data_IF_669439175483
#
_entry.id   IF_669439175483
#
_cell.length_a   1.000
_cell.length_b   1.000
_cell.length_c   1.000
_cell.angle_alpha   90.00
_cell.angle_beta   90.00
_cell.angle_gamma   90.00
#
_symmetry.space_group_name_H-M   'P 1'
#
loop_
_entity.id
_entity.type
_entity.pdbx_description
1 polymer ?
#
# COMPACT_ATOMS: atom_id res chain seq x y z
N UNK A 1 -36.11 -4.11 -7.92
CA UNK A 1 -35.84 -3.83 -6.84
C UNK A 1 -34.68 -3.30 -6.25
N UNK A 2 -33.63 -4.41 -6.42
CA UNK A 2 -31.91 -4.58 -6.99
C UNK A 2 -31.23 -3.38 -7.52
N UNK A 3 -31.99 -3.27 -9.03
CA UNK A 3 -31.49 -2.19 -9.91
C UNK A 3 -31.47 -1.10 -9.55
N UNK A 4 -32.60 -0.64 -8.77
CA UNK A 4 -32.99 0.70 -8.24
C UNK A 4 -32.11 1.00 -7.38
N UNK A 5 -31.89 0.61 -6.52
CA UNK A 5 -30.93 0.53 -5.10
C UNK A 5 -29.34 0.15 -5.67
N UNK A 6 -28.64 0.30 -6.69
CA UNK A 6 -27.01 -0.02 -7.10
C UNK A 6 -27.56 1.49 -7.69
N UNK A 7 -28.51 2.24 -8.45
CA UNK A 7 -28.15 2.98 -8.91
C UNK A 7 -28.36 4.12 -8.47
N UNK A 8 -28.93 4.40 -7.24
CA UNK A 8 -29.03 5.13 -6.38
C UNK A 8 -27.54 5.10 -5.43
N UNK A 9 -27.38 3.64 -4.91
CA UNK A 9 -25.88 4.26 -4.73
C UNK A 9 -24.73 4.62 -5.62
N UNK A 10 -24.47 4.55 -6.68
CA UNK A 10 -23.46 5.10 -7.79
C UNK A 10 -23.70 6.48 -7.85
N UNK A 11 -25.14 7.13 -7.67
CA UNK A 11 -24.92 8.80 -7.64
C UNK A 11 -25.38 8.93 -6.30
N UNK A 12 -24.95 8.61 -4.64
CA UNK A 12 -24.24 8.88 -3.86
C UNK A 12 -22.86 9.18 -3.66
N UNK A 13 -22.20 8.02 -4.34
CA UNK A 13 -20.93 8.03 -4.54
C UNK A 13 -20.68 9.39 -5.10
N UNK A 14 -20.81 9.25 -6.17
CA UNK A 14 -20.23 10.36 -7.66
C UNK A 14 -20.79 12.01 -6.55
N UNK A 15 -21.78 11.87 -5.99
CA UNK A 15 -22.24 13.27 -5.33
C UNK A 15 -21.11 13.48 -3.89
N UNK A 16 -20.94 12.52 -3.25
CA UNK A 16 -19.65 12.35 -2.15
C UNK A 16 -18.41 13.14 -2.65
N UNK A 17 -18.09 12.20 -4.34
CA UNK A 17 -16.99 12.78 -4.35
C UNK A 17 -16.65 14.00 -4.75
N UNK A 18 -18.06 14.53 -5.61
CA UNK A 18 -17.69 15.83 -6.50
C UNK A 18 -17.95 16.73 -4.91
N UNK A 19 -18.29 16.41 -3.67
CA UNK A 19 -18.32 17.61 -2.27
C UNK A 19 -16.69 17.34 -2.32
N UNK A 20 -16.27 16.37 -1.75
CA UNK A 20 -14.83 16.52 -1.23
C UNK A 20 -13.73 16.66 -2.41
N UNK A 21 -14.25 16.79 -3.69
CA UNK A 21 -12.95 17.53 -4.82
C UNK A 21 -13.26 18.83 -4.55
N UNK A 22 -14.72 19.30 -4.63
CA UNK A 22 -14.63 21.11 -4.42
C UNK A 22 -13.99 21.59 -2.76
N UNK A 23 -14.03 20.46 -2.08
CA UNK A 23 -13.66 21.24 -0.10
C UNK A 23 -12.03 21.12 -0.41
N UNK A 24 -11.28 20.22 -0.88
CA UNK A 24 -10.09 19.66 -1.28
C UNK A 24 -9.60 21.12 -1.78
N UNK A 25 -10.02 21.56 -2.87
CA UNK A 25 -9.37 22.56 -3.96
C UNK A 25 -9.46 24.44 -3.24
N UNK A 26 -10.22 24.97 -1.99
CA UNK A 26 -9.77 25.70 -1.38
C UNK A 26 -8.89 26.11 -0.23
N UNK A 27 -7.51 25.97 -0.94
CA UNK A 27 -6.28 26.37 -0.25
C UNK A 27 -5.62 27.68 -1.03
N UNK A 28 -5.29 28.76 -1.04
CA UNK A 28 -4.60 29.40 -1.24
C UNK A 28 -4.65 30.41 -2.79
N UNK A 29 -5.21 31.43 -2.39
CA UNK A 29 -4.87 32.73 -3.25
C UNK A 29 -4.54 33.99 -3.05
N UNK A 30 -3.35 34.43 -2.70
CA UNK A 30 -3.50 35.70 -2.45
C UNK A 30 -2.44 36.26 -3.45
N UNK A 31 -2.76 36.89 -4.25
CA UNK A 31 -2.48 37.04 -5.59
C UNK A 31 -0.82 38.60 -5.39
N UNK A 32 0.15 37.78 -6.10
CA UNK A 32 0.93 39.21 -6.80
C UNK A 32 1.17 38.65 -7.71
N UNK A 33 1.13 39.73 -9.13
CA UNK A 33 1.30 39.68 -10.41
C UNK A 33 3.22 40.14 -9.92
N UNK A 34 3.59 38.67 -11.01
CA UNK A 34 5.16 38.96 -11.66
C UNK A 34 5.49 38.22 -12.87
N UNK A 35 5.05 38.96 -14.30
CA UNK A 35 5.18 38.36 -15.48
C UNK A 35 6.35 37.94 -15.80
N UNK A 36 7.25 36.46 -15.46
CA UNK A 36 8.31 36.38 -16.43
C UNK A 36 7.89 35.12 -17.05
N UNK A 37 8.34 35.37 -18.88
CA UNK A 37 8.01 34.33 -19.60
C UNK A 37 9.10 33.62 -19.53
N UNK A 38 10.01 32.78 -18.57
CA UNK A 38 10.60 31.88 -18.64
C UNK A 38 9.94 30.82 -19.27
N UNK A 39 10.51 30.12 -20.64
CA UNK A 39 10.65 28.39 -20.63
C UNK A 39 10.61 27.92 -19.47
N UNK A 40 9.50 26.72 -19.64
CA UNK A 40 9.27 26.03 -18.56
C UNK A 40 10.32 24.86 -18.33
N UNK A 41 11.26 25.65 -18.17
CA UNK A 41 12.10 24.49 -16.81
C UNK A 41 11.14 23.67 -16.72
N UNK A 42 11.77 22.30 -17.03
CA UNK A 42 11.40 21.10 -16.60
C UNK A 42 12.58 21.30 -15.33
N UNK A 43 11.83 21.68 -14.43
CA UNK A 43 12.22 20.94 -13.11
C UNK A 43 12.19 19.49 -13.01
N UNK A 44 13.37 18.62 -13.28
CA UNK A 44 13.55 17.25 -12.93
C UNK A 44 12.95 17.14 -11.71
N UNK A 45 11.73 16.95 -11.24
CA UNK A 45 11.56 16.41 -10.07
C UNK A 45 12.47 15.91 -9.52
N UNK A 46 13.65 15.86 -8.34
CA UNK A 46 14.54 15.12 -7.62
C UNK A 46 13.53 14.33 -7.42
N UNK A 47 14.19 12.95 -7.40
CA UNK A 47 13.46 11.37 -6.58
C UNK A 47 12.66 11.92 -5.11
N UNK A 48 11.95 11.25 -4.64
CA UNK A 48 11.22 11.85 -3.46
C UNK A 48 11.65 10.62 -2.80
N UNK A 49 12.28 10.92 -0.95
CA UNK A 49 12.63 9.98 -0.13
C UNK A 49 11.29 9.34 -0.11
N UNK A 50 11.44 7.55 0.12
CA UNK A 50 10.13 7.24 1.27
C UNK A 50 9.75 7.76 2.18
N UNK A 51 8.66 8.36 2.66
CA UNK A 51 7.94 8.90 3.92
C UNK A 51 8.21 8.20 4.59
N UNK A 52 8.67 8.13 5.72
CA UNK A 52 8.73 7.34 6.98
C UNK A 52 7.29 7.13 7.62
N UNK A 53 6.76 5.93 8.24
CA UNK A 53 6.28 5.63 8.94
C UNK A 53 6.59 5.85 10.87
N UNK A 54 5.60 6.45 11.16
CA UNK A 54 5.73 6.47 12.90
C UNK A 54 5.58 5.08 13.61
N UNK A 55 5.97 4.42 14.18
CA UNK A 55 5.46 3.17 15.12
C UNK A 55 3.84 3.84 15.78
N UNK A 56 3.53 5.02 16.31
CA UNK A 56 2.38 5.26 16.83
C UNK A 56 1.29 5.21 16.03
N UNK A 57 1.96 5.50 14.45
CA UNK A 57 0.48 5.52 13.51
C UNK A 57 0.54 4.03 12.54
N UNK A 58 1.76 3.36 12.98
CA UNK A 58 1.87 2.09 12.16
C UNK A 58 0.29 0.47 11.80
N UNK A 59 -0.48 1.21 12.79
CA UNK A 59 -1.58 0.44 13.35
C UNK A 59 -3.14 0.88 12.84
N UNK A 60 -2.95 1.97 12.30
CA UNK A 60 -4.11 3.02 11.75
C UNK A 60 -3.63 3.38 10.54
N UNK A 61 -3.93 2.59 9.91
CA UNK A 61 -3.88 2.98 7.95
C UNK A 61 -4.95 3.13 7.15
N UNK A 62 -4.59 3.81 6.55
CA UNK A 62 -4.84 3.77 4.58
C UNK A 62 -4.03 3.07 3.99
N UNK A 63 -4.13 1.66 3.51
CA UNK A 63 -3.12 0.60 3.08
C UNK A 63 -4.21 0.27 1.18
N UNK A 64 -3.12 0.67 0.33
CA UNK A 64 -3.55 0.37 -1.04
C UNK A 64 -2.79 -1.27 -1.24
N UNK A 65 -3.34 -2.23 -1.14
CA UNK A 65 -2.45 -3.72 -2.07
C UNK A 65 -2.69 -3.98 -3.21
N UNK A 66 -1.41 -3.81 -3.69
CA UNK A 66 -1.51 -3.81 -5.20
C UNK A 66 -0.91 -5.01 -5.49
N UNK A 67 -1.58 -5.62 -6.19
CA UNK A 67 -1.20 -7.08 -6.65
C UNK A 67 -0.79 -7.41 -7.67
N UNK A 68 0.36 -7.81 -7.91
CA UNK A 68 0.61 -8.23 -9.43
C UNK A 68 -0.41 -9.62 -10.15
N UNK A 69 -1.11 -9.49 -10.96
CA UNK A 69 -1.31 -10.31 -11.66
C UNK A 69 -1.37 -11.07 -12.84
N UNK A 70 0.15 -10.41 -12.83
CA UNK A 70 1.34 -10.89 -14.34
C UNK A 70 1.29 -12.35 -14.91
N UNK A 71 1.32 -12.52 -16.07
CA UNK A 71 1.21 -14.03 -16.39
C UNK A 71 2.49 -14.91 -15.90
N UNK A 72 3.38 -14.25 -14.78
CA UNK A 72 4.79 -14.61 -14.84
C UNK A 72 4.14 -14.99 -13.22
N UNK A 73 2.92 -15.24 -13.00
CA UNK A 73 2.64 -15.49 -11.55
C UNK A 73 1.83 -17.03 -11.85
N UNK A 74 1.19 -16.85 -13.10
CA UNK A 74 0.71 -18.42 -13.33
C UNK A 74 1.15 -19.64 -12.53
N UNK A 75 0.31 -20.37 -12.24
CA UNK A 75 0.68 -21.14 -11.45
C UNK A 75 0.68 -21.32 -9.83
N UNK A 76 1.36 -19.74 -9.55
CA UNK A 76 1.14 -19.25 -8.20
C UNK A 76 0.08 -18.30 -7.46
N UNK A 77 -1.15 -18.33 -8.28
CA UNK A 77 -2.04 -16.99 -7.76
C UNK A 77 -2.47 -17.57 -6.61
N UNK A 78 -2.55 -18.92 -6.07
CA UNK A 78 -3.04 -19.35 -4.73
C UNK A 78 -2.04 -18.70 -3.35
N UNK A 79 -0.96 -18.95 -3.33
CA UNK A 79 0.20 -18.34 -2.73
C UNK A 79 -0.07 -16.31 -2.63
N UNK A 80 0.07 -15.98 -3.89
CA UNK A 80 -0.58 -14.51 -3.81
C UNK A 80 -1.64 -14.33 -2.87
N UNK A 81 -3.05 -15.12 -3.73
CA UNK A 81 -3.97 -14.70 -2.85
C UNK A 81 -4.10 -14.90 -0.78
N UNK A 82 -3.34 -16.53 -0.76
CA UNK A 82 -3.09 -16.55 0.35
C UNK A 82 -2.16 -14.92 1.08
N UNK A 83 -1.32 -14.59 0.53
CA UNK A 83 -0.38 -13.67 1.14
C UNK A 83 -1.03 -12.68 1.62
N UNK A 84 -1.98 -11.81 0.40
CA UNK A 84 -2.76 -10.90 0.49
C UNK A 84 -3.92 -11.00 1.28
N UNK A 85 -4.34 -12.07 1.95
CA UNK A 85 -5.39 -12.59 2.66
C UNK A 85 -4.99 -12.26 4.16
N UNK A 86 -3.70 -12.79 4.52
CA UNK A 86 -3.20 -13.04 5.08
C UNK A 86 -2.07 -11.88 5.98
N UNK A 87 -2.23 -10.48 5.25
CA UNK A 87 -1.98 -9.23 5.37
C UNK A 87 -3.26 -8.51 5.90
N UNK A 88 -4.87 -9.06 4.98
CA UNK A 88 -6.09 -7.77 6.01
C UNK A 88 -6.26 -8.67 6.92
N UNK A 89 -6.10 -10.44 7.45
CA UNK A 89 -6.39 -10.65 8.42
C UNK A 89 -5.56 -10.63 9.59
N UNK A 90 -4.04 -9.79 9.14
CA UNK A 90 -3.18 -9.45 10.42
C UNK A 90 -3.45 -7.84 10.69
N UNK A 91 -4.36 -6.90 10.13
CA UNK A 91 -4.91 -6.07 10.35
C UNK A 91 -6.26 -5.59 10.98
N UNK A 92 -6.93 -6.64 10.31
CA UNK A 92 -8.46 -6.63 10.37
C UNK A 92 -8.93 -7.66 11.49
N UNK A 93 -9.94 -7.71 12.66
CA UNK A 93 -10.40 -6.50 12.89
C UNK A 93 -9.95 -6.12 14.03
N UNK A 94 -8.42 -6.41 13.93
CA UNK A 94 -7.69 -6.10 15.23
C UNK A 94 -7.36 -4.23 15.45
N UNK A 95 -7.35 -3.69 14.48
CA UNK A 95 -7.07 -2.13 14.06
C UNK A 95 -8.25 -1.38 13.38
N UNK A 96 -7.75 0.18 13.28
CA UNK A 96 -8.66 0.87 12.65
C UNK A 96 -8.00 1.15 11.23
N UNK A 97 -7.37 -0.10 10.50
CA UNK A 97 -7.09 -0.22 9.35
C UNK A 97 -8.26 0.17 8.46
N UNK A 98 -8.03 0.37 7.12
CA UNK A 98 -8.90 0.20 6.14
C UNK A 98 -7.70 -0.58 4.96
N UNK A 99 -8.33 -1.14 4.03
CA UNK A 99 -7.33 -1.75 2.81
C UNK A 99 -8.31 -1.97 1.98
N UNK A 100 -7.74 -1.64 0.63
CA UNK A 100 -8.24 -1.44 -0.73
C UNK A 100 -7.52 -2.62 -1.21
N UNK A 101 -8.29 -2.88 -2.76
CA UNK A 101 -7.38 -3.86 -3.92
C UNK A 101 -7.01 -3.83 -4.79
N UNK A 102 -5.97 -3.43 -5.32
CA UNK A 102 -5.61 -3.15 -7.00
C UNK A 102 -5.44 -4.35 -7.61
N UNK A 103 -5.80 -4.64 -8.70
CA UNK A 103 -4.71 -5.64 -9.62
C UNK A 103 -4.07 -4.98 -10.67
N UNK A 104 -2.69 -5.38 -11.08
CA UNK A 104 -2.32 -5.01 -12.54
C UNK A 104 -1.73 -6.25 -13.15
N UNK A 105 -1.63 -5.99 -14.28
CA UNK A 105 -0.70 -6.58 -15.09
C UNK A 105 -0.54 -5.57 -16.42
N UNK A 106 -0.88 -5.69 -17.72
CA UNK A 106 -0.81 -4.81 -19.00
C UNK A 106 -1.55 -3.49 -18.19
N UNK A 107 -2.81 -3.91 -17.63
CA UNK A 107 -3.75 -2.45 -17.05
C UNK A 107 -3.36 -2.67 -15.30
N UNK A 108 -4.16 -1.62 -14.87
CA UNK A 108 -4.72 -1.48 -13.81
C UNK A 108 -6.16 -1.44 -13.73
N UNK A 109 -6.39 -1.99 -12.42
CA UNK A 109 -8.30 -2.04 -11.90
C UNK A 109 -8.16 -1.57 -10.40
N UNK A 110 -8.78 -0.72 -9.81
CA UNK A 110 -9.20 -0.94 -8.45
C UNK A 110 -10.69 -2.48 -8.27
N UNK A 111 -10.51 -3.11 -7.75
CA UNK A 111 -11.08 -4.15 -7.83
C UNK A 111 -12.16 -4.51 -6.16
N UNK A 112 -11.38 -3.67 -4.88
CA UNK A 112 -12.35 -2.76 -3.68
C UNK A 112 -11.78 -1.88 -3.66
N UNK A 113 -12.07 -0.95 -3.14
CA UNK A 113 -12.08 0.16 -2.29
C UNK A 113 -11.71 0.35 -0.99
N UNK A 114 -11.32 1.37 -0.71
CA UNK A 114 -11.01 1.12 1.13
C UNK A 114 -11.79 0.46 1.51
N UNK A 115 -11.97 0.03 2.62
CA UNK A 115 -12.91 -0.76 3.68
C UNK A 115 -12.12 -1.49 4.63
N UNK A 116 -12.71 -2.18 6.37
CA UNK A 116 -12.35 -2.71 6.98
C UNK A 116 -13.28 -3.78 7.12
N UNK A 117 -13.99 -4.21 6.02
CA UNK A 117 -14.77 -5.63 5.63
C UNK A 117 -13.68 -6.63 5.01
N UNK A 118 -13.17 -7.48 6.02
CA UNK A 118 -12.73 -8.69 5.70
C UNK A 118 -13.17 -9.53 4.73
N UNK A 119 -14.51 -9.57 4.84
CA UNK A 119 -15.26 -10.86 3.57
C UNK A 119 -15.17 -10.34 2.51
N UNK A 120 -15.18 -8.69 2.26
CA UNK A 120 -15.40 -7.96 1.19
C UNK A 120 -13.99 -7.62 0.74
N UNK A 121 -12.74 -7.70 1.31
CA UNK A 121 -11.37 -7.64 0.79
C UNK A 121 -11.45 -9.11 0.25
N UNK A 122 -11.23 -10.45 1.30
CA UNK A 122 -11.37 -11.56 0.42
C UNK A 122 -11.86 -12.21 -0.72
N UNK A 123 -12.97 -11.62 -0.56
CA UNK A 123 -13.78 -11.66 -1.89
C UNK A 123 -13.18 -11.69 -2.97
N UNK A 124 -12.87 -10.01 -3.00
CA UNK A 124 -12.08 -9.10 -4.05
C UNK A 124 -10.69 -10.02 -4.44
N UNK A 125 -10.04 -9.98 -3.57
CA UNK A 125 -8.86 -10.90 -3.44
C UNK A 125 -8.93 -12.20 -3.92
N UNK A 126 -9.96 -13.03 -3.66
CA UNK A 126 -10.42 -14.30 -4.82
C UNK A 126 -10.42 -14.46 -6.33
N UNK A 127 -10.84 -13.08 -6.69
CA UNK A 127 -10.85 -13.21 -8.10
C UNK A 127 -9.73 -12.75 -8.91
N UNK A 128 -8.36 -12.64 -8.62
CA UNK A 128 -7.19 -13.03 -8.70
C UNK A 128 -6.89 -13.96 -9.39
N UNK A 129 -6.53 -13.67 -11.27
CA UNK A 129 -6.34 -14.56 -12.24
C UNK A 129 -4.84 -14.23 -13.22
N UNK A 130 -4.07 -15.02 -12.94
CA UNK A 130 -2.82 -14.43 -13.89
C UNK A 130 -3.10 -14.20 -15.21
N UNK A 131 -2.40 -13.12 -15.91
CA UNK A 131 -2.36 -12.69 -17.19
C UNK A 131 -1.92 -11.44 -17.63
N UNK A 132 -0.85 -11.30 -18.83
CA UNK A 132 -1.09 -9.65 -18.80
C UNK A 132 0.08 -9.37 -19.24
N UNK A 133 0.86 -8.56 -19.18
CA UNK A 133 2.54 -8.23 -18.64
C UNK A 133 2.19 -7.96 -17.24
N UNK A 134 3.33 -6.62 -16.65
CA UNK A 134 3.81 -6.52 -15.45
C UNK A 134 3.98 -4.87 -15.75
N UNK A 135 3.14 -3.65 -15.58
CA UNK A 135 3.05 -2.52 -15.34
C UNK A 135 2.83 -1.90 -14.19
N UNK A 136 3.81 -1.65 -13.81
CA UNK A 136 3.38 -0.52 -12.73
C UNK A 136 3.39 0.64 -12.29
N UNK A 137 3.60 1.46 -12.95
CA UNK A 137 3.02 2.78 -12.95
C UNK A 137 1.49 3.11 -13.28
N UNK A 138 0.63 2.67 -14.24
CA UNK A 138 -0.53 2.22 -13.62
C UNK A 138 -1.25 2.14 -12.44
N UNK A 139 -0.63 1.13 -11.99
CA UNK A 139 -0.24 0.04 -10.59
C UNK A 139 -0.15 1.55 -9.69
N UNK A 140 0.81 2.32 -9.65
CA UNK A 140 0.75 3.22 -8.59
C UNK A 140 0.27 4.25 -8.51
N UNK A 141 -0.81 4.62 -9.54
CA UNK A 141 -1.14 6.19 -10.15
C UNK A 141 -2.52 5.87 -9.58
N UNK A 142 -2.87 4.35 -9.81
CA UNK A 142 -4.43 3.93 -9.25
C UNK A 142 -4.13 4.21 -7.41
N UNK A 143 -3.14 3.30 -7.13
CA UNK A 143 -2.67 3.31 -5.50
C UNK A 143 -2.90 4.87 -5.24
N UNK A 144 -1.92 5.55 -5.77
CA UNK A 144 -1.95 6.53 -5.48
C UNK A 144 -3.82 7.07 -5.52
N UNK A 145 -4.09 7.36 -6.25
CA UNK A 145 -5.48 7.92 -6.38
C UNK A 145 -6.46 7.48 -5.56
N UNK A 146 -6.32 6.14 -4.80
CA UNK A 146 -7.33 5.48 -4.12
C UNK A 146 -7.41 6.04 -2.84
N UNK A 147 -5.34 6.77 -2.39
CA UNK A 147 -5.35 6.65 -1.24
C UNK A 147 -5.62 8.33 -1.34
N UNK A 148 -5.86 9.18 -2.55
CA UNK A 148 -5.63 10.60 -2.09
C UNK A 148 -7.64 11.11 -1.97
N UNK A 149 -7.99 9.91 -2.19
CA UNK A 149 -9.75 10.42 -2.81
C UNK A 149 -10.63 9.57 -1.73
N UNK A 150 -9.98 8.45 -1.55
CA UNK A 150 -11.03 7.45 -0.47
C UNK A 150 -10.27 7.34 0.65
N UNK A 151 -9.37 7.93 1.15
CA UNK A 151 -9.01 7.94 2.13
C UNK A 151 -10.05 8.78 3.67
N UNK A 152 -9.08 8.30 5.18
CA UNK A 152 -9.50 9.08 6.20
C UNK A 152 -8.44 9.89 6.21
N UNK A 153 -8.88 10.74 7.25
CA UNK A 153 -7.58 11.80 7.69
C UNK A 153 -6.05 11.62 8.03
N UNK A 154 -5.42 11.78 7.10
CA UNK A 154 -4.00 11.46 7.06
C UNK A 154 -3.23 11.79 8.83
N UNK A 155 -4.33 13.30 9.47
CA UNK A 155 -3.24 13.11 10.63
C UNK A 155 -3.43 11.92 11.44
N UNK A 156 -4.64 11.13 11.03
CA UNK A 156 -4.51 10.23 12.00
C UNK A 156 -4.66 8.80 11.95
N UNK A 157 -4.60 8.69 10.28
CA UNK A 157 -4.59 7.50 9.05
C UNK A 157 -3.14 7.59 8.18
N UNK A 158 -2.07 7.46 8.32
CA UNK A 158 -0.65 7.47 7.43
C UNK A 158 -1.73 6.36 6.34
N UNK A 159 -1.16 6.86 4.84
CA UNK A 159 -1.15 5.89 3.52
C UNK A 159 0.24 5.42 3.92
N UNK A 160 -0.52 3.72 3.25
CA UNK A 160 0.74 2.82 3.01
C UNK A 160 0.74 2.14 1.61
N UNK A 161 1.04 2.28 0.72
CA UNK A 161 0.78 1.04 -0.50
C UNK A 161 1.94 -0.01 -0.62
N UNK A 162 1.61 -1.04 -0.83
CA UNK A 162 2.29 -2.53 -0.43
C UNK A 162 2.05 -3.10 -1.80
N UNK A 163 3.28 -3.36 -2.46
CA UNK A 163 3.17 -3.85 -3.92
C UNK A 163 3.74 -4.47 -4.18
N UNK A 164 2.92 -6.36 -4.88
CA UNK A 164 3.44 -7.20 -4.60
C UNK A 164 3.87 -7.54 -6.14
N UNK A 165 4.95 -8.30 -6.54
CA UNK A 165 5.62 -8.43 -7.61
C UNK A 165 6.43 -10.10 -7.77
N UNK A 166 6.44 -10.54 -8.86
CA UNK A 166 7.23 -11.56 -9.15
C UNK A 166 8.24 -11.36 -10.04
N UNK A 167 7.90 -10.35 -10.43
CA UNK A 167 9.23 -9.91 -11.69
C UNK A 167 9.45 -8.59 -12.11
N UNK A 168 10.16 -8.37 -13.43
CA UNK A 168 10.71 -7.52 -13.20
C UNK A 168 9.47 -6.32 -14.06
N UNK A 169 9.48 -5.01 -14.15
CA UNK A 169 8.23 -4.14 -14.15
C UNK A 169 8.57 -4.25 -16.34
N UNK A 170 7.40 -3.90 -16.83
CA UNK A 170 7.06 -3.50 -18.13
C UNK A 170 7.96 -2.11 -18.42
N UNK A 171 7.54 -1.41 -16.98
CA UNK A 171 7.67 0.13 -17.34
C UNK A 171 8.58 0.41 -15.80
N UNK A 172 8.85 1.58 -15.55
CA UNK A 172 9.76 2.00 -14.39
C UNK A 172 8.60 2.28 -13.11
N UNK A 173 8.25 3.07 -13.52
CA UNK A 173 6.29 3.38 -12.15
C UNK A 173 7.71 4.92 -11.39
N UNK A 174 8.68 5.08 -11.88
CA UNK A 174 9.52 5.72 -11.22
C UNK A 174 8.63 7.17 -11.00
N UNK A 175 8.25 7.76 -12.26
CA UNK A 175 7.32 8.79 -11.90
C UNK A 175 6.06 9.64 -11.21
N UNK A 176 5.35 8.19 -11.52
CA UNK A 176 4.18 7.89 -10.72
C UNK A 176 4.51 7.74 -9.15
N UNK A 177 5.75 6.73 -8.46
CA UNK A 177 6.25 6.90 -7.50
C UNK A 177 6.27 7.81 -6.82
N UNK A 178 7.06 8.62 -7.37
CA UNK A 178 7.45 9.93 -6.96
C UNK A 178 6.83 11.07 -6.55
N UNK A 179 5.40 10.81 -7.70
CA UNK A 179 4.06 11.34 -7.24
C UNK A 179 3.36 11.18 -5.96
N UNK A 180 3.34 9.14 -6.04
CA UNK A 180 2.70 9.12 -4.81
C UNK A 180 3.50 9.85 -3.09
N UNK A 181 4.86 9.54 -3.52
CA UNK A 181 5.80 9.89 -2.11
C UNK A 181 5.50 11.52 -1.76
N UNK A 182 5.12 12.63 -3.14
CA UNK A 182 5.35 13.73 -2.45
C UNK A 182 3.92 14.30 -2.77
N UNK A 183 2.53 13.45 -2.76
CA UNK A 183 1.62 13.95 -2.64
C UNK A 183 1.25 15.03 -1.59
N UNK A 184 0.58 16.00 -1.34
CA UNK A 184 0.66 16.92 -0.59
C UNK A 184 -1.12 17.27 -0.55
N UNK A 185 -1.92 16.35 -1.43
CA UNK A 185 -3.37 16.31 -1.02
C UNK A 185 -3.44 15.37 -0.09
N UNK A 186 -2.47 14.30 0.48
CA UNK A 186 -3.31 13.47 1.66
C UNK A 186 -1.88 12.95 2.37
N UNK A 187 -0.82 14.02 2.48
CA UNK A 187 0.31 13.62 3.15
C UNK A 187 0.78 12.68 2.14
N UNK A 188 2.66 12.72 2.30
CA UNK A 188 3.31 11.30 1.10
C UNK A 188 3.03 10.41 2.07
N UNK A 189 2.61 9.52 0.68
CA UNK A 189 2.22 8.00 0.80
C UNK A 189 3.73 7.53 1.00
N UNK A 190 3.75 6.52 2.28
CA UNK A 190 5.07 5.16 1.71
C UNK A 190 4.83 4.15 0.93
N UNK A 191 5.70 3.78 0.19
CA UNK A 191 5.52 2.60 -0.74
C UNK A 191 6.43 1.72 -0.05
N UNK A 192 5.97 0.23 0.17
CA UNK A 192 6.84 -0.95 0.42
C UNK A 192 6.83 -1.48 -0.55
N UNK A 193 7.48 -2.42 -1.20
CA UNK A 193 7.41 -3.26 -2.11
C UNK A 193 7.88 -4.39 -1.32
N UNK A 194 7.32 -5.78 -2.33
CA UNK A 194 6.73 -6.73 -1.78
C UNK A 194 7.93 -7.83 -3.16
N UNK A 195 8.60 -7.92 -3.21
CA UNK A 195 9.59 -8.79 -4.38
C UNK A 195 9.40 -10.62 -3.90
N UNK A 196 9.12 -11.20 -4.63
CA UNK A 196 8.21 -12.68 -4.50
C UNK A 196 9.54 -13.57 -5.38
N UNK A 197 10.05 -14.84 -5.10
CA UNK A 197 10.63 -15.31 -6.11
C UNK A 197 11.52 -15.11 -6.60
N UNK A 198 12.42 -15.18 -7.52
CA UNK A 198 13.90 -15.15 -8.14
C UNK A 198 13.08 -14.37 -9.19
N UNK A 199 12.09 -14.20 -9.56
CA UNK A 199 12.23 -13.18 -11.10
C UNK A 199 11.90 -11.49 -10.44
N UNK A 200 11.73 -11.64 -9.42
CA UNK A 200 11.74 -9.96 -8.32
C UNK A 200 13.02 -9.41 -8.70
N UNK A 201 12.98 -8.61 -9.42
CA UNK A 201 14.61 -7.72 -9.24
C UNK A 201 14.67 -6.37 -8.01
N UNK A 202 15.14 -6.46 -7.26
CA UNK A 202 15.60 -5.67 -5.92
C UNK A 202 15.72 -3.82 -6.61
N UNK A 203 16.65 -4.02 -7.39
CA UNK A 203 16.49 -2.89 -8.03
C UNK A 203 15.51 -2.17 -8.89
N UNK A 204 14.40 -2.60 -9.01
CA UNK A 204 13.20 -2.17 -9.33
C UNK A 204 12.95 -1.45 -8.54
N UNK A 205 12.48 -2.21 -6.84
CA UNK A 205 11.84 -1.93 -6.11
C UNK A 205 12.38 -0.72 -5.52
N UNK A 206 14.07 -0.32 -5.44
CA UNK A 206 15.03 0.56 -4.78
C UNK A 206 14.09 1.72 -6.33
N UNK A 207 13.96 1.80 -7.18
CA UNK A 207 13.55 2.90 -8.01
C UNK A 207 12.29 3.34 -7.88
N UNK A 208 11.57 2.18 -7.30
CA UNK A 208 10.06 2.98 -6.52
C UNK A 208 10.09 3.08 -5.46
N UNK A 209 11.03 2.96 -4.45
CA UNK A 209 11.15 3.68 -2.94
C UNK A 209 12.66 4.32 -2.60
N UNK A 210 12.78 5.02 -3.91
CA UNK A 210 14.15 5.89 -3.95
C UNK A 210 15.28 4.93 -3.24
N UNK A 211 15.62 4.46 -3.64
CA UNK A 211 16.63 3.81 -2.92
C UNK A 211 16.87 2.71 -1.77
N UNK A 212 15.54 2.80 -1.38
CA UNK A 212 15.34 1.81 -0.12
C UNK A 212 16.58 1.75 0.76
N UNK A 213 16.29 2.28 1.60
CA UNK A 213 17.20 2.23 2.66
C UNK A 213 17.77 1.01 3.43
N UNK A 214 16.43 0.38 3.57
CA UNK A 214 15.86 -0.98 4.24
C UNK A 214 15.36 -2.19 3.25
N UNK A 215 16.51 -3.29 2.86
CA UNK A 215 15.50 -4.15 2.16
C UNK A 215 15.95 -5.19 3.40
N UNK A 216 14.74 -6.34 3.35
CA UNK A 216 14.90 -7.42 4.04
C UNK A 216 14.40 -8.87 3.27
N UNK A 217 15.12 -9.69 3.42
CA UNK A 217 15.38 -10.99 3.21
C UNK A 217 15.02 -11.91 4.17
N UNK A 218 13.66 -12.73 5.13
CA UNK A 218 13.47 -13.66 5.61
C UNK A 218 14.45 -14.89 5.63
N UNK A 219 14.86 -15.53 6.98
CA UNK A 219 14.28 -14.46 8.14
C UNK A 219 14.86 -13.72 9.07
N UNK A 220 15.72 -12.73 8.32
CA UNK A 220 16.04 -11.36 9.16
C UNK A 220 14.77 -10.60 9.42
N UNK A 221 14.79 -9.90 10.49
CA UNK A 221 14.12 -9.23 10.94
C UNK A 221 13.81 -8.21 10.54
N UNK A 222 12.13 -7.69 10.23
CA UNK A 222 11.36 -6.85 10.04
C UNK A 222 11.38 -5.51 11.11
N UNK A 223 11.32 -4.36 10.57
CA UNK A 223 11.46 -2.85 11.08
C UNK A 223 10.37 -1.83 10.47
N UNK A 224 10.10 -1.20 11.27
CA UNK A 224 9.43 -0.08 10.54
C UNK A 224 9.58 0.82 9.53
N UNK A 225 10.85 0.99 9.41
CA UNK A 225 11.65 1.44 8.29
C UNK A 225 11.81 0.32 6.90
N UNK A 226 11.45 -1.08 6.92
CA UNK A 226 11.57 -1.01 5.73
C UNK A 226 11.31 -1.16 4.67
N UNK A 227 11.83 -0.78 3.69
CA UNK A 227 11.13 -0.25 2.28
C UNK A 227 10.87 -1.61 0.95
N UNK A 228 11.81 -2.63 1.25
CA UNK A 228 11.68 -3.57 0.62
C UNK A 228 11.92 -5.12 1.21
N UNK A 229 10.66 -5.86 1.10
CA UNK A 229 10.56 -7.57 1.13
C UNK A 229 10.75 -8.18 0.25
N UNK A 230 12.28 -9.17 0.20
CA UNK A 230 11.79 -10.14 -0.71
C UNK A 230 11.91 -11.61 -0.01
N UNK A 231 10.66 -11.90 -0.19
CA UNK A 231 10.17 -13.39 -0.06
C UNK A 231 10.20 -14.70 -1.48
N UNK A 232 9.57 -15.69 -1.08
CA UNK A 232 9.36 -16.69 -1.62
C UNK A 232 8.22 -16.97 -1.91
N UNK A 233 7.43 -17.62 -2.76
CA UNK A 233 5.69 -18.07 -3.16
C UNK A 233 5.17 -19.22 -1.97
N UNK A 234 6.61 -19.95 -1.62
CA UNK A 234 6.74 -20.81 -0.30
C UNK A 234 6.25 -20.31 1.00
N UNK A 235 6.72 -19.06 1.29
CA UNK A 235 7.00 -18.48 3.06
C UNK A 235 6.37 -17.53 2.84
N UNK A 236 6.13 -16.98 1.55
CA UNK A 236 5.64 -15.39 1.25
C UNK A 236 4.22 -15.10 2.57
N UNK A 237 3.28 -15.91 2.70
CA UNK A 237 2.31 -16.08 3.82
C UNK A 237 2.57 -15.13 5.59
N UNK A 238 3.72 -16.28 5.50
CA UNK A 238 4.20 -16.43 7.04
C UNK A 238 5.26 -15.21 7.04
N UNK A 239 6.22 -14.83 5.94
CA UNK A 239 6.60 -13.77 5.97
C UNK A 239 6.15 -12.38 6.14
N UNK A 240 4.87 -12.20 5.59
CA UNK A 240 3.91 -10.68 5.71
C UNK A 240 2.96 -10.53 6.81
N UNK A 241 3.30 -11.58 7.59
CA UNK A 241 2.23 -11.94 8.58
C UNK A 241 3.23 -11.52 9.77
N UNK A 242 4.52 -11.87 9.73
CA UNK A 242 5.57 -11.21 10.47
C UNK A 242 6.16 -10.00 10.39
N UNK A 243 6.29 -9.32 9.29
CA UNK A 243 6.07 -8.56 8.77
C UNK A 243 4.74 -7.33 9.21
N UNK A 244 3.65 -7.38 8.36
CA UNK A 244 2.39 -6.75 9.70
C UNK A 244 2.37 -6.69 11.48
N UNK A 245 2.87 -7.46 12.08
CA UNK A 245 3.35 -8.23 13.67
C UNK A 245 4.24 -6.79 13.26
N UNK A 246 5.74 -6.80 13.12
CA UNK A 246 6.49 -6.10 13.53
C UNK A 246 5.82 -4.55 13.09
N UNK A 247 4.90 -4.15 12.06
CA UNK A 247 4.52 -2.87 12.21
C UNK A 247 3.67 -2.32 13.28
N UNK A 248 3.07 -3.82 13.64
CA UNK A 248 2.05 -3.27 15.35
C UNK A 248 2.32 -4.05 16.34
N UNK A 249 4.03 -3.95 16.60
CA UNK A 249 4.45 -3.84 18.14
C UNK A 249 4.60 -2.35 18.30
N UNK A 250 4.28 -2.14 19.85
CA UNK A 250 4.76 -1.08 20.22
C UNK A 250 5.48 -1.29 21.66
N UNK A 251 6.66 -0.36 21.60
CA UNK A 251 7.45 -0.77 22.83
C UNK A 251 7.30 0.08 23.48
N UNK A 252 7.26 0.18 25.08
CA UNK A 252 6.34 -0.07 26.32
C UNK A 252 7.96 0.22 26.92
N UNK A 253 8.70 1.56 26.95
CA UNK A 253 9.93 1.68 27.76
C UNK A 253 9.13 1.95 29.17
N UNK A 254 9.76 0.87 30.11
CA UNK A 254 9.97 0.75 31.82
C UNK A 254 10.67 1.86 32.11
N UNK A 255 9.98 2.69 32.86
CA UNK A 255 10.53 3.97 33.76
C UNK A 255 11.74 3.52 34.72
N UNK A 256 11.82 2.36 34.98
CA UNK A 256 12.97 1.88 35.80
C UNK A 256 13.95 1.20 35.37
N UNK A 257 14.21 0.98 34.09
CA UNK A 257 15.71 0.54 34.01
C UNK A 257 15.44 -1.10 33.82
N UNK A 258 13.97 -1.53 33.69
CA UNK A 258 13.97 -3.12 33.18
C UNK A 258 14.09 -3.16 31.69
N UNK A 259 13.61 -4.27 31.25
CA UNK A 259 13.89 -4.91 29.76
C UNK A 259 12.29 -4.18 29.32
N UNK A 260 12.07 -3.76 27.89
CA UNK A 260 10.81 -3.00 27.36
C UNK A 260 10.10 -4.35 27.10
N UNK A 261 9.03 -3.55 27.55
CA UNK A 261 7.38 -4.62 27.10
C UNK A 261 7.10 -4.12 25.49
N UNK A 262 7.10 -4.99 24.94
CA UNK A 262 7.14 -5.61 23.33
C UNK A 262 5.47 -5.66 22.98
N UNK A 263 4.22 -4.83 23.16
CA UNK A 263 2.81 -5.34 22.81
C UNK A 263 2.38 -5.30 21.67
N UNK A 264 2.23 -6.06 20.72
CA UNK A 264 1.40 -5.94 19.54
C UNK A 264 0.17 -6.14 19.59
N UNK A 265 -0.12 -4.85 19.01
CA UNK A 265 -1.51 -5.06 18.53
C UNK A 265 -2.16 -5.83 18.03
N UNK A 266 -1.61 -6.80 17.17
CA UNK A 266 -2.27 -7.08 15.81
C UNK A 266 -2.46 -8.72 16.63
N UNK A 267 -2.38 -9.22 18.00
CA UNK A 267 -2.09 -9.97 18.73
C UNK A 267 -2.87 -11.12 18.39
N UNK A 268 -4.21 -11.09 17.94
CA UNK A 268 -5.32 -11.85 17.88
C UNK A 268 -4.76 -12.82 16.44
N UNK A 269 -4.08 -12.33 15.80
CA UNK A 269 -3.41 -13.72 14.72
C UNK A 269 -2.15 -14.54 14.97
N UNK A 270 -1.67 -14.28 16.37
CA UNK A 270 -0.55 -15.16 16.87
C UNK A 270 -0.87 -16.46 17.31
N UNK A 271 -2.00 -16.98 17.38
CA UNK A 271 -2.56 -18.48 17.38
C UNK A 271 -2.78 -19.16 16.37
N UNK A 272 -1.76 -19.90 16.29
CA UNK A 272 -2.00 -21.60 15.41
C UNK A 272 -1.16 -21.27 14.19
N UNK A 273 -0.01 -21.06 14.19
CA UNK A 273 1.79 -21.26 13.18
C UNK A 273 2.58 -22.01 13.64
N UNK A 274 2.28 -23.75 14.78
CA UNK A 274 3.04 -24.11 15.03
C UNK A 274 2.27 -25.75 15.38
N UNK A 275 1.82 -26.13 14.66
CA UNK A 275 1.78 -28.18 14.93
C UNK A 275 1.57 -28.58 13.39
N UNK A 276 2.69 -29.26 13.11
CA UNK A 276 2.98 -30.77 12.50
C UNK A 276 3.78 -30.68 12.73
#
# INVERSE_FOLDING_TARGET
MLSTKRSEYINIINKTYMKKLIQKFLAVITATPMLLIGSPAFIAQAASANPALNPADACSLDIALVLDKSGSIGGNEAEIKGAAKAVVNAFLPATDTELGVIFFDSTSAVVQPLTNNVTDLETAIDTLSAGGGTFWGPAIDDGRTMLEVGDRDDADHKDLMIMFSDGSPSDTGEAEADAAKTSASTMPIRILGVGIGTGAATSSFRTITNGGSSVVSPPDAFGIDTDIVMSDFATLEADLVALVNSLCDETIPEEDGGDDTVINKNSAYVKNVVSS
#
